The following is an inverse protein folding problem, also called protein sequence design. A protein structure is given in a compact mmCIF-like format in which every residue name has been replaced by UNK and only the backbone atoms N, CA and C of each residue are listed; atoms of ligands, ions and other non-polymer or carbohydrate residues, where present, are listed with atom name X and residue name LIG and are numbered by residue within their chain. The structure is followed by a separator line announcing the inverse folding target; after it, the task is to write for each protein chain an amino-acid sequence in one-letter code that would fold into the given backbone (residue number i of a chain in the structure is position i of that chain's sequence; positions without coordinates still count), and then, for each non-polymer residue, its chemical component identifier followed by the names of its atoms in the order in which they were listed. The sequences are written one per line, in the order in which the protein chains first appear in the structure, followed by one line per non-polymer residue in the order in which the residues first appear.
data_IF_629048103309
#
_entry.id   IF_629048103309
#
_cell.length_a   1.000
_cell.length_b   1.000
_cell.length_c   1.000
_cell.angle_alpha   90.00
_cell.angle_beta   90.00
_cell.angle_gamma   90.00
#
_symmetry.space_group_name_H-M   'P 1'
#
loop_
_entity.id
_entity.type
_entity.pdbx_description
1 polymer ?
#
# COMPACT_ATOMS: atom_id res chain seq x y z
N UNK A 1 -21.84 9.15 8.70
CA UNK A 1 -22.28 8.75 9.89
C UNK A 1 -23.82 8.96 10.23
N UNK A 2 -23.96 7.39 11.04
CA UNK A 2 -25.17 6.79 10.70
C UNK A 2 -25.60 7.74 11.60
N UNK A 3 -27.70 7.71 12.08
CA UNK A 3 -27.93 8.38 12.96
C UNK A 3 -27.44 7.43 14.64
N UNK A 4 -27.70 6.32 14.31
CA UNK A 4 -27.26 5.36 15.23
C UNK A 4 -25.45 5.95 16.50
N UNK A 5 -24.62 6.03 15.35
CA UNK A 5 -23.42 6.62 15.90
C UNK A 5 -23.44 7.96 16.34
N UNK A 6 -24.05 8.81 15.76
CA UNK A 6 -23.99 10.35 16.09
C UNK A 6 -24.90 10.08 17.56
N UNK A 7 -26.12 9.62 17.98
CA UNK A 7 -26.97 9.58 19.29
C UNK A 7 -25.94 8.87 19.79
N UNK A 8 -24.96 8.11 19.90
CA UNK A 8 -24.09 7.17 21.02
C UNK A 8 -22.91 7.97 20.96
N UNK A 9 -22.29 8.56 20.16
CA UNK A 9 -21.12 9.74 20.31
C UNK A 9 -21.96 10.88 21.37
N UNK A 10 -23.27 11.45 20.97
CA UNK A 10 -23.56 12.29 22.38
C UNK A 10 -23.76 11.61 23.52
N UNK A 11 -24.04 10.38 24.03
CA UNK A 11 -24.27 9.67 25.00
C UNK A 11 -22.73 9.78 25.62
N UNK A 12 -22.11 9.61 25.00
CA UNK A 12 -20.07 10.07 24.95
C UNK A 12 -19.73 11.27 25.56
N UNK A 13 -19.97 12.07 25.03
CA UNK A 13 -19.66 12.84 25.20
C UNK A 13 -20.12 13.86 26.08
N UNK A 14 -21.35 13.31 26.60
CA UNK A 14 -22.12 13.75 27.96
C UNK A 14 -22.00 13.03 28.92
N UNK A 15 -21.87 12.15 29.28
CA UNK A 15 -21.06 10.80 29.99
C UNK A 15 -20.01 10.90 29.96
N UNK A 16 -18.93 11.05 29.62
CA UNK A 16 -17.28 10.94 29.64
C UNK A 16 -17.01 10.46 30.99
N UNK A 17 -17.64 11.65 31.94
CA UNK A 17 -16.76 11.77 33.55
C UNK A 17 -17.19 10.23 34.13
N UNK A 18 -18.76 10.21 33.83
CA UNK A 18 -19.06 8.81 34.40
C UNK A 18 -18.32 7.58 34.34
N UNK A 19 -18.24 7.73 32.38
CA UNK A 19 -17.19 6.36 31.66
C UNK A 19 -15.72 6.16 32.53
N UNK A 20 -15.42 7.54 33.10
CA UNK A 20 -13.84 7.58 33.18
C UNK A 20 -13.94 6.34 34.79
N UNK A 21 -15.17 7.79 36.18
CA UNK A 21 -15.06 7.15 37.25
C UNK A 21 -15.86 5.67 37.63
N UNK A 22 -16.74 5.00 36.52
CA UNK A 22 -16.65 3.67 36.54
C UNK A 22 -15.85 3.04 36.20
N UNK A 23 -15.02 2.88 35.22
CA UNK A 23 -13.56 2.38 34.50
C UNK A 23 -12.67 2.21 35.56
N UNK A 24 -12.77 3.66 36.49
CA UNK A 24 -11.18 3.21 37.64
C UNK A 24 -12.11 2.36 38.83
N UNK A 25 -12.97 2.53 39.16
CA UNK A 25 -14.12 2.08 40.29
C UNK A 25 -13.74 0.51 39.96
N UNK A 26 -14.21 -0.27 38.58
CA UNK A 26 -14.56 -1.53 38.67
C UNK A 26 -12.56 -2.18 38.29
N UNK A 27 -11.87 -1.54 38.10
CA UNK A 27 -10.12 -1.77 38.05
C UNK A 27 -10.02 -2.01 39.49
N UNK A 28 -10.34 -1.14 40.45
CA UNK A 28 -10.13 -1.22 42.00
C UNK A 28 -11.17 -2.44 42.61
N UNK A 29 -12.03 -2.71 42.29
CA UNK A 29 -12.87 -3.72 42.70
C UNK A 29 -12.42 -5.31 42.50
N UNK A 30 -12.17 -4.84 41.17
CA UNK A 30 -11.89 -6.97 40.89
C UNK A 30 -10.06 -6.49 39.77
N UNK A 31 -9.30 -6.48 40.42
CA UNK A 31 -7.31 -5.65 40.05
C UNK A 31 -7.75 -7.40 39.25
N UNK A 32 -7.52 -8.44 39.98
CA UNK A 32 -6.88 -9.97 39.24
C UNK A 32 -7.67 -9.24 37.62
N UNK A 33 -9.29 -9.63 37.66
CA UNK A 33 -9.50 -9.57 36.14
C UNK A 33 -9.12 -8.33 35.34
N UNK A 34 -9.06 -7.30 35.98
CA UNK A 34 -8.73 -6.09 34.79
C UNK A 34 -6.88 -6.26 35.07
N UNK A 35 -6.39 -7.11 35.80
CA UNK A 35 -4.57 -7.19 34.99
C UNK A 35 -4.80 -8.39 34.26
N UNK A 36 -5.88 -9.52 34.19
CA UNK A 36 -5.68 -10.53 33.31
C UNK A 36 -5.97 -9.54 31.94
N UNK A 37 -7.03 -9.10 31.97
CA UNK A 37 -8.10 -8.32 30.60
C UNK A 37 -6.53 -7.21 30.12
N UNK A 38 -6.06 -7.19 31.01
CA UNK A 38 -4.68 -6.29 30.25
C UNK A 38 -3.45 -6.47 29.60
N UNK A 39 -3.22 -7.53 30.54
CA UNK A 39 -2.27 -8.70 30.06
C UNK A 39 -2.41 -9.24 28.66
N UNK A 40 -3.67 -9.81 28.48
CA UNK A 40 -4.00 -10.41 27.12
C UNK A 40 -3.70 -9.20 26.20
N UNK A 41 -4.74 -8.35 26.47
CA UNK A 41 -4.67 -6.90 25.42
C UNK A 41 -3.35 -6.67 25.09
N UNK A 42 -1.75 -6.59 25.90
CA UNK A 42 -0.86 -6.30 25.82
C UNK A 42 -0.18 -7.18 25.18
N UNK A 43 -0.34 -8.98 25.14
CA UNK A 43 -0.16 -9.95 24.38
C UNK A 43 -0.31 -9.85 22.94
N UNK A 44 -1.74 -9.40 23.03
CA UNK A 44 -2.30 -9.79 21.47
C UNK A 44 -1.78 -8.54 20.59
N UNK A 45 -1.45 -6.98 21.16
CA UNK A 45 -0.98 -6.04 20.41
C UNK A 45 0.39 -6.19 19.95
N UNK A 46 1.50 -6.66 21.37
CA UNK A 46 2.18 -7.36 20.67
C UNK A 46 3.02 -8.24 19.95
N UNK A 47 1.83 -9.11 19.87
CA UNK A 47 2.11 -10.10 18.41
C UNK A 47 1.23 -9.68 16.89
N UNK A 48 0.37 -8.57 17.39
CA UNK A 48 -0.46 -8.12 16.17
C UNK A 48 0.98 -7.23 15.14
N UNK A 49 1.31 -6.07 16.31
CA UNK A 49 2.22 -5.22 15.94
C UNK A 49 4.26 -5.74 16.24
N UNK A 50 4.10 -6.55 16.41
CA UNK A 50 5.06 -7.12 16.05
C UNK A 50 6.13 -7.34 15.45
N UNK A 51 5.61 -7.04 14.02
CA UNK A 51 6.46 -7.42 13.13
C UNK A 51 6.50 -5.63 12.68
N UNK A 52 6.17 -4.41 13.22
CA UNK A 52 6.19 -3.62 12.94
C UNK A 52 7.84 -3.20 12.74
N UNK A 53 8.34 -1.90 12.61
CA UNK A 53 9.62 -1.20 13.09
C UNK A 53 9.43 -0.85 14.24
N UNK A 54 10.80 -0.72 15.12
CA UNK A 54 11.10 0.23 16.22
C UNK A 54 10.50 1.42 16.25
N UNK A 55 10.60 2.08 17.17
CA UNK A 55 9.15 3.39 17.02
C UNK A 55 8.15 3.24 15.64
N UNK A 56 7.38 2.43 15.42
CA UNK A 56 6.26 2.62 14.66
C UNK A 56 5.00 3.55 14.90
N UNK A 57 4.64 4.28 14.20
CA UNK A 57 4.14 5.55 14.28
C UNK A 57 2.72 4.52 14.47
N UNK A 58 1.80 4.40 15.54
CA UNK A 58 0.71 4.57 15.70
C UNK A 58 -0.31 5.00 16.02
N UNK A 59 -1.38 5.22 15.84
CA UNK A 59 -2.98 5.37 16.24
C UNK A 59 -3.60 4.96 17.12
N UNK A 60 -4.10 4.80 18.39
CA UNK A 60 -5.51 4.45 18.86
C UNK A 60 -7.14 5.37 18.17
N UNK A 61 -7.69 4.95 18.06
CA UNK A 61 -8.69 5.74 17.40
C UNK A 61 -9.53 5.10 18.88
N UNK A 62 -10.46 5.96 19.92
CA UNK A 62 -11.28 6.04 20.98
C UNK A 62 -10.61 5.56 22.40
N UNK A 63 -9.00 6.46 22.24
CA UNK A 63 -8.68 6.00 23.56
C UNK A 63 -9.06 5.94 24.64
N UNK A 64 -10.23 6.96 24.96
CA UNK A 64 -11.05 7.00 26.70
C UNK A 64 -9.87 7.58 27.56
N UNK A 65 -9.87 6.41 28.25
CA UNK A 65 -8.71 6.78 29.63
C UNK A 65 -7.30 7.29 28.77
N UNK A 66 -7.04 6.69 27.99
CA UNK A 66 -5.12 6.46 27.40
C UNK A 66 -4.57 5.41 27.91
N UNK A 67 -5.48 4.10 28.45
CA UNK A 67 -4.32 3.24 29.38
C UNK A 67 -3.80 2.03 27.96
N UNK A 68 -4.16 2.05 27.28
CA UNK A 68 -4.18 1.13 25.80
C UNK A 68 -3.08 2.02 25.11
N UNK A 69 -3.08 3.30 25.32
CA UNK A 69 -2.16 4.24 24.50
C UNK A 69 -0.82 3.94 25.23
N UNK A 70 -0.62 4.08 26.51
CA UNK A 70 0.40 3.73 27.85
C UNK A 70 1.00 2.67 27.89
N UNK A 71 -0.18 1.75 27.44
CA UNK A 71 0.80 0.24 26.98
C UNK A 71 1.38 -0.01 25.82
N UNK A 72 1.04 0.67 24.59
CA UNK A 72 1.36 0.61 23.21
C UNK A 72 2.61 1.63 23.96
N UNK A 73 2.62 2.45 24.34
CA UNK A 73 4.15 3.30 24.23
C UNK A 73 5.38 2.60 24.96
N UNK A 74 4.68 1.73 26.07
CA UNK A 74 5.56 0.94 26.85
C UNK A 74 6.11 -0.02 25.76
N UNK A 75 5.79 -0.65 25.52
CA UNK A 75 5.79 -1.68 24.04
C UNK A 75 6.96 -0.95 22.96
N UNK A 76 7.03 0.23 23.35
CA UNK A 76 8.28 0.77 21.98
C UNK A 76 7.97 1.38 21.04
N UNK A 77 6.34 1.82 20.99
CA UNK A 77 5.71 2.52 19.88
C UNK A 77 5.45 3.47 19.93
N UNK A 78 5.49 4.92 19.02
CA UNK A 78 5.49 5.98 18.87
C UNK A 78 3.61 6.35 18.72
N UNK A 79 3.32 6.80 19.85
CA UNK A 79 1.52 6.48 19.86
C UNK A 79 0.94 8.00 19.73
N UNK A 80 -0.04 8.33 19.30
CA UNK A 80 -0.86 9.00 19.25
C UNK A 80 -2.24 8.53 19.40
N UNK A 81 -2.34 9.01 20.42
CA UNK A 81 -4.00 8.78 21.23
C UNK A 81 -5.11 10.03 20.75
N UNK A 82 -5.79 9.36 20.40
CA UNK A 82 -7.07 9.81 19.76
C UNK A 82 -9.18 9.52 20.47
N UNK A 83 -9.61 10.47 20.95
CA UNK A 83 -10.94 10.23 21.18
C UNK A 83 -11.51 11.56 20.49
N UNK A 84 -13.09 11.27 20.99
CA UNK A 84 -14.06 12.42 20.02
C UNK A 84 -14.60 13.28 21.27
N UNK A 85 -14.83 12.13 22.60
CA UNK A 85 -15.22 13.50 23.77
C UNK A 85 -14.00 14.47 24.27
N UNK A 86 -13.86 15.52 24.70
CA UNK A 86 -13.13 16.53 24.99
C UNK A 86 -12.67 16.22 26.63
N UNK A 87 -13.89 15.42 27.55
CA UNK A 87 -13.21 14.57 28.56
C UNK A 87 -12.46 13.38 28.83
N UNK A 88 -12.65 12.85 27.36
CA UNK A 88 -11.64 11.64 27.42
C UNK A 88 -10.29 12.52 26.82
N UNK A 89 -10.04 13.26 26.18
CA UNK A 89 -9.12 14.26 26.00
C UNK A 89 -8.12 14.52 26.89
N UNK A 90 -8.97 14.95 27.89
CA UNK A 90 -8.43 15.78 28.96
C UNK A 90 -7.70 14.40 29.39
N UNK A 91 -8.47 13.15 29.51
CA UNK A 91 -7.35 12.06 30.71
C UNK A 91 -6.61 11.98 30.21
N UNK A 92 -6.72 11.59 28.58
CA UNK A 92 -5.19 11.20 27.82
C UNK A 92 -4.02 12.38 28.02
N UNK A 93 -4.16 13.23 27.94
CA UNK A 93 -3.09 14.53 28.32
C UNK A 93 -2.71 14.46 29.13
N UNK A 94 -3.44 13.93 30.73
CA UNK A 94 -3.19 14.03 31.90
C UNK A 94 -2.03 12.59 32.15
N UNK A 95 -1.69 11.83 31.08
CA UNK A 95 -0.82 10.64 30.80
C UNK A 95 0.51 10.98 30.19
N UNK A 96 0.40 12.51 29.86
CA UNK A 96 1.33 12.72 28.50
C UNK A 96 1.75 12.25 27.78
N UNK A 97 0.14 11.61 26.67
CA UNK A 97 0.57 10.89 25.62
C UNK A 97 0.15 12.04 24.69
N UNK A 98 0.88 12.05 23.29
CA UNK A 98 0.51 12.90 22.29
C UNK A 98 -1.01 12.47 22.03
N UNK A 99 -1.96 13.64 21.70
CA UNK A 99 -3.43 13.40 21.87
C UNK A 99 -4.10 14.45 21.02
N UNK A 100 -4.55 13.62 20.20
CA UNK A 100 -5.53 14.63 18.65
C UNK A 100 -7.30 13.97 18.89
N UNK A 101 -8.05 15.40 18.79
CA UNK A 101 -9.68 15.18 18.77
C UNK A 101 -9.76 14.45 17.38
N UNK A 102 -10.31 13.28 17.02
CA UNK A 102 -10.64 12.87 15.95
C UNK A 102 -11.61 12.08 15.74
N UNK A 103 -12.54 11.72 14.57
CA UNK A 103 -13.58 10.94 14.22
C UNK A 103 -13.40 10.41 12.99
N UNK A 104 -13.05 9.35 13.18
CA UNK A 104 -12.82 8.37 11.66
C UNK A 104 -13.56 8.07 10.81
N UNK A 105 -15.09 8.11 11.08
CA UNK A 105 -16.27 8.61 9.91
C UNK A 105 -16.05 9.88 9.30
N UNK A 106 -16.07 10.88 10.23
CA UNK A 106 -16.00 12.68 9.26
C UNK A 106 -14.88 13.08 9.22
N UNK A 107 -13.57 13.00 9.91
CA UNK A 107 -12.06 13.77 10.06
C UNK A 107 -11.12 12.75 8.99
N UNK A 108 -10.32 13.60 8.18
CA UNK A 108 -9.15 13.14 7.80
C UNK A 108 -8.28 12.93 8.30
N UNK A 109 -7.68 11.50 7.84
CA UNK A 109 -6.36 10.97 8.77
C UNK A 109 -5.24 12.22 8.67
N UNK A 110 -4.40 13.20 10.00
CA UNK A 110 -3.40 13.85 9.21
C UNK A 110 -2.52 13.49 8.81
N UNK A 111 -2.25 11.62 9.32
CA UNK A 111 -0.80 11.25 8.22
C UNK A 111 -1.11 9.62 7.88
N UNK A 112 -0.60 8.89 7.63
CA UNK A 112 -0.28 7.54 6.90
C UNK A 112 0.81 6.78 8.96
N UNK A 113 -0.02 5.76 9.04
CA UNK A 113 0.29 5.07 10.58
C UNK A 113 0.55 3.64 9.93
N UNK A 114 1.89 3.56 10.62
CA UNK A 114 2.05 1.56 10.55
C UNK A 114 1.34 0.85 11.18
N UNK A 115 0.64 1.40 12.30
CA UNK A 115 -0.30 0.73 13.36
C UNK A 115 -1.37 1.70 13.59
N UNK A 116 -2.77 0.66 14.14
CA UNK A 116 -3.78 1.58 13.65
C UNK A 116 -4.76 0.96 15.34
N UNK A 117 -4.43 0.55 16.41
CA UNK A 117 -5.72 0.30 17.28
C UNK A 117 -7.03 1.38 17.62
N UNK A 118 -8.19 -0.13 17.06
CA UNK A 118 -9.31 0.52 17.58
C UNK A 118 -10.55 -0.59 18.40
N UNK A 119 -9.89 -0.68 19.71
CA UNK A 119 -10.78 -1.31 21.15
C UNK A 119 -11.64 -0.64 21.52
N UNK A 120 -13.17 -1.78 21.08
CA UNK A 120 -14.52 -1.07 21.52
C UNK A 120 -15.27 0.47 20.37
N UNK A 121 -14.58 0.29 19.48
CA UNK A 121 -15.52 1.61 19.03
C UNK A 121 -15.89 1.12 17.91
N UNK A 122 -16.04 0.20 17.03
CA UNK A 122 -16.75 -0.95 16.02
C UNK A 122 -17.62 -1.26 16.64
N UNK A 123 -18.10 -1.49 17.81
CA UNK A 123 -19.37 -1.91 18.33
C UNK A 123 -20.30 -1.01 18.51
N UNK A 124 -20.43 -0.11 17.82
CA UNK A 124 -21.21 1.00 17.73
C UNK A 124 -21.23 1.55 16.31
N UNK A 125 -20.81 0.32 15.44
CA UNK A 125 -21.06 0.91 14.27
C UNK A 125 -22.04 0.27 13.52
N UNK A 126 -22.65 0.92 12.31
CA UNK A 126 -23.77 -0.03 11.49
C UNK A 126 -22.90 -0.44 10.62
N UNK A 127 -23.61 -1.31 10.06
CA UNK A 127 -22.40 -1.65 8.80
C UNK A 127 -22.00 -0.83 7.44
N UNK A 128 -22.60 0.14 7.04
CA UNK A 128 -22.45 1.01 6.42
C UNK A 128 -21.16 1.41 7.14
N UNK A 129 -21.35 2.20 8.29
CA UNK A 129 -20.15 3.35 8.88
C UNK A 129 -18.74 2.45 9.56
N UNK A 130 -18.59 1.00 9.58
CA UNK A 130 -18.31 0.00 10.01
C UNK A 130 -16.95 0.20 8.58
N UNK A 131 -17.82 -0.12 7.15
CA UNK A 131 -17.54 -0.43 5.85
C UNK A 131 -16.23 0.80 5.66
N UNK A 132 -17.11 2.07 5.68
CA UNK A 132 -16.63 3.25 5.39
C UNK A 132 -15.13 3.86 6.48
N UNK A 133 -15.37 3.24 8.13
CA UNK A 133 -14.39 3.90 9.13
C UNK A 133 -12.98 2.63 8.61
N UNK A 134 -12.99 1.62 8.16
CA UNK A 134 -12.18 0.68 7.48
C UNK A 134 -11.41 1.06 6.02
N UNK A 135 -12.61 1.34 5.19
CA UNK A 135 -11.81 1.68 3.87
C UNK A 135 -11.09 3.29 4.11
N UNK A 136 -11.22 4.44 5.53
CA UNK A 136 -10.82 5.20 5.33
C UNK A 136 -9.47 5.19 6.30
N UNK A 137 -9.24 3.88 7.17
CA UNK A 137 -8.65 2.79 7.93
C UNK A 137 -7.08 2.49 7.05
N UNK A 138 -7.75 1.68 5.80
CA UNK A 138 -7.04 1.03 5.24
C UNK A 138 -6.22 2.08 4.19
N UNK A 139 -6.85 3.01 3.64
CA UNK A 139 -6.18 4.38 2.98
C UNK A 139 -5.10 4.87 3.84
N UNK A 140 -5.05 5.12 5.29
CA UNK A 140 -4.39 5.74 6.39
C UNK A 140 -3.21 4.65 6.81
N UNK A 141 -3.03 3.29 6.63
CA UNK A 141 -2.24 2.67 6.84
C UNK A 141 -1.24 1.98 5.73
N UNK A 142 0.09 2.47 6.43
CA UNK A 142 1.18 2.49 5.71
C UNK A 142 1.10 0.92 4.24
N UNK A 143 1.92 0.40 4.20
CA UNK A 143 1.95 -1.38 3.35
C UNK A 143 2.51 -2.05 4.62
N UNK A 144 2.11 -2.85 4.39
CA UNK A 144 2.53 -3.96 5.57
C UNK A 144 1.88 -3.01 6.58
N UNK A 145 1.23 -1.94 7.42
CA UNK A 145 0.72 -1.78 8.50
C UNK A 145 -0.78 -2.25 8.77
N UNK A 146 -1.00 -2.14 9.91
CA UNK A 146 -1.99 -3.24 10.40
C UNK A 146 -2.86 -2.63 11.23
N UNK A 147 -3.90 -2.73 11.78
CA UNK A 147 -5.36 -2.46 12.27
C UNK A 147 -5.27 -3.49 13.29
N UNK A 148 -5.47 -3.51 14.04
CA UNK A 148 -6.02 -4.18 15.57
C UNK A 148 -7.54 -3.33 16.10
N UNK A 149 -8.40 -4.62 16.00
CA UNK A 149 -9.74 -4.04 16.47
C UNK A 149 -10.19 -5.40 17.11
N UNK A 150 -11.41 -4.79 17.40
CA UNK A 150 -12.59 -5.89 18.24
C UNK A 150 -13.93 -5.97 17.27
N UNK A 151 -15.12 -6.75 17.71
CA UNK A 151 -15.91 -6.54 17.05
C UNK A 151 -16.76 -7.40 18.32
N UNK A 152 -18.32 -7.07 18.08
CA UNK A 152 -19.42 -8.19 18.83
C UNK A 152 -19.75 -9.29 18.16
N UNK A 153 -19.54 -10.46 18.63
CA UNK A 153 -19.50 -12.01 18.02
C UNK A 153 -20.89 -12.14 18.05
N UNK A 154 -21.95 -12.33 17.06
CA UNK A 154 -23.15 -12.19 16.87
C UNK A 154 -23.93 -13.82 17.13
N UNK A 155 -22.42 -14.72 17.12
CA UNK A 155 -22.65 -16.23 16.92
C UNK A 155 -22.56 -16.95 18.47
N UNK A 156 -22.43 -15.64 19.32
CA UNK A 156 -22.34 -16.18 20.60
C UNK A 156 -23.44 -16.21 21.85
N UNK A 157 -23.58 -17.34 22.25
CA UNK A 157 -25.03 -17.02 23.15
C UNK A 157 -24.96 -16.27 24.06
N UNK A 158 -24.09 -15.90 24.47
CA UNK A 158 -23.60 -14.65 25.95
C UNK A 158 -24.04 -13.38 25.29
N UNK A 159 -24.17 -13.40 23.83
CA UNK A 159 -24.57 -11.73 22.78
C UNK A 159 -26.31 -11.69 23.01
N UNK A 160 -26.93 -11.81 23.52
CA UNK A 160 -28.50 -11.87 23.39
C UNK A 160 -29.17 -10.23 22.83
N UNK A 161 -28.21 -9.06 23.67
CA UNK A 161 -28.79 -7.94 23.35
C UNK A 161 -27.88 -7.34 21.93
N UNK A 162 -28.49 -6.76 21.38
CA UNK A 162 -28.37 -5.90 20.25
C UNK A 162 -29.01 -4.45 19.85
N UNK A 163 -28.55 -3.98 19.31
CA UNK A 163 -29.37 -2.36 18.60
C UNK A 163 -29.16 -1.58 19.94
N UNK A 164 -30.20 -0.64 20.92
CA UNK A 164 -30.24 0.23 21.90
C UNK A 164 -30.46 -0.27 23.25
N UNK A 165 -29.39 -0.84 23.76
CA UNK A 165 -29.52 -0.34 25.50
C UNK A 165 -28.37 0.16 26.32
N UNK A 166 -27.87 -0.49 27.46
CA UNK A 166 -27.13 0.61 28.23
C UNK A 166 -26.42 -0.83 28.97
N UNK A 167 -24.96 -1.32 28.04
CA UNK A 167 -24.46 -2.07 28.43
C UNK A 167 -24.11 -2.78 30.08
N UNK A 168 -23.81 -3.85 30.54
CA UNK A 168 -24.20 -4.20 32.12
C UNK A 168 -23.13 -3.95 32.38
N UNK A 169 -22.64 -4.09 33.59
CA UNK A 169 -22.00 -4.24 34.30
C UNK A 169 -21.10 -3.11 34.25
N UNK A 170 -19.10 -3.23 34.14
CA UNK A 170 -18.66 -2.23 33.67
C UNK A 170 -18.44 -1.20 32.94
N UNK A 171 -19.41 -1.22 32.30
CA UNK A 171 -19.68 -0.32 30.92
C UNK A 171 -21.20 0.17 31.16
N UNK A 172 -22.15 -0.09 32.30
CA UNK A 172 -23.00 1.05 32.69
C UNK A 172 -23.12 2.15 32.49
N UNK A 173 -23.59 3.35 31.88
CA UNK A 173 -23.72 4.60 32.14
C UNK A 173 -24.88 5.08 31.99
N UNK A 174 -26.03 4.35 32.84
CA UNK A 174 -27.21 4.95 32.53
C UNK A 174 -27.88 5.61 31.78
N UNK A 175 -27.47 5.28 30.25
CA UNK A 175 -27.81 5.70 28.66
C UNK A 175 -28.12 4.39 28.04
N UNK A 176 -28.75 4.56 27.48
CA UNK A 176 -28.79 3.46 26.05
C UNK A 176 -27.37 4.22 24.93
N UNK A 177 -27.05 3.10 24.53
CA UNK A 177 -25.85 3.23 23.22
C UNK A 177 -26.63 1.96 22.41
N UNK A 178 -25.77 2.51 20.96
CA UNK A 178 -25.99 1.45 19.52
C UNK A 178 -25.03 0.55 19.84
N UNK A 179 -25.75 -0.58 19.61
CA UNK A 179 -24.80 -2.05 19.88
C UNK A 179 -24.67 -2.52 18.05
N UNK A 180 -23.78 -3.09 17.75
CA UNK A 180 -23.74 -3.51 16.59
C UNK A 180 -23.29 -5.30 16.58
N UNK A 181 -23.86 -6.31 16.32
CA UNK A 181 -23.31 -7.61 15.98
C UNK A 181 -23.39 -8.08 14.81
N UNK A 182 -22.14 -8.46 14.71
CA UNK A 182 -21.91 -9.47 13.18
C UNK A 182 -21.76 -10.75 13.17
N UNK A 183 -21.82 -11.72 12.34
CA UNK A 183 -21.08 -13.13 12.31
C UNK A 183 -19.94 -13.00 11.71
N UNK A 184 -19.09 -13.93 11.88
CA UNK A 184 -17.69 -14.45 11.28
C UNK A 184 -17.60 -14.28 9.49
N UNK A 185 -19.09 -14.65 8.85
CA UNK A 185 -18.78 -14.69 7.67
C UNK A 185 -19.34 -12.92 7.21
N UNK A 186 -20.17 -12.52 7.48
CA UNK A 186 -20.24 -11.00 6.93
C UNK A 186 -19.17 -10.11 7.58
N UNK A 187 -17.97 -10.11 8.85
CA UNK A 187 -16.73 -9.57 8.61
C UNK A 187 -15.85 -9.75 7.53
N UNK A 188 -15.51 -11.12 7.77
CA UNK A 188 -15.00 -11.58 6.48
C UNK A 188 -15.13 -11.37 5.38
N UNK A 189 -16.62 -10.57 4.59
CA UNK A 189 -16.93 -10.19 3.30
C UNK A 189 -16.35 -8.90 3.31
N UNK A 190 -16.71 -8.19 4.40
CA UNK A 190 -16.36 -6.86 4.66
C UNK A 190 -15.24 -6.29 4.17
N UNK A 191 -14.33 -7.02 5.25
CA UNK A 191 -13.05 -7.22 5.21
C UNK A 191 -12.34 -7.33 3.74
N UNK A 192 -12.74 -8.78 3.21
CA UNK A 192 -11.83 -9.18 2.12
C UNK A 192 -12.46 -7.70 0.97
N UNK A 193 -13.79 -7.57 0.83
CA UNK A 193 -13.84 -6.56 -0.38
C UNK A 193 -13.29 -5.06 -0.35
N UNK A 194 -12.09 -4.75 1.04
CA UNK A 194 -11.86 -3.55 1.37
C UNK A 194 -10.44 -4.17 0.85
N UNK A 195 -9.77 -5.34 0.81
CA UNK A 195 -8.68 -5.82 0.29
C UNK A 195 -7.70 -6.00 1.77
N UNK A 196 -8.09 -5.90 2.86
CA UNK A 196 -7.30 -6.32 3.85
C UNK A 196 -6.87 -8.05 4.43
N UNK A 197 -5.96 -8.31 4.65
CA UNK A 197 -5.86 -9.66 4.61
C UNK A 197 -5.59 -10.07 6.24
N UNK A 198 -6.72 -11.02 6.61
CA UNK A 198 -7.11 -11.32 7.73
C UNK A 198 -5.52 -12.26 8.48
N UNK A 199 -4.36 -11.41 9.55
CA UNK A 199 -3.54 -12.30 9.97
C UNK A 199 -4.18 -12.88 11.07
N UNK A 200 -4.76 -12.36 12.28
CA UNK A 200 -5.34 -13.29 13.46
C UNK A 200 -6.84 -12.68 13.36
N UNK A 201 -7.66 -13.70 13.95
CA UNK A 201 -9.31 -13.44 14.08
C UNK A 201 -9.07 -14.61 15.78
N UNK A 202 -9.41 -14.15 16.42
CA UNK A 202 -9.47 -14.78 17.72
C UNK A 202 -10.76 -14.43 18.55
N UNK A 203 -11.49 -15.68 19.15
CA UNK A 203 -13.01 -15.01 19.73
C UNK A 203 -12.79 -15.24 21.14
N UNK A 204 -12.19 -14.88 21.88
CA UNK A 204 -12.36 -14.29 23.43
C UNK A 204 -11.60 -12.97 23.93
N UNK A 205 -11.47 -12.15 23.56
CA UNK A 205 -11.02 -10.95 23.65
C UNK A 205 -10.45 -10.76 25.39
N UNK A 206 -9.95 -11.70 25.41
CA UNK A 206 -8.76 -12.05 26.99
C UNK A 206 -9.93 -12.35 28.12
N UNK A 207 -11.47 -12.90 27.64
CA UNK A 207 -12.09 -13.15 28.59
C UNK A 207 -12.54 -14.97 28.16
N UNK A 208 -12.66 -15.86 29.00
CA UNK A 208 -13.22 -17.17 29.12
C UNK A 208 -14.52 -17.48 28.28
N UNK A 209 -15.48 -16.37 27.46
CA UNK A 209 -16.17 -16.42 26.45
C UNK A 209 -15.85 -15.79 25.27
N UNK A 210 -16.45 -16.49 23.80
CA UNK A 210 -16.78 -16.10 22.83
C UNK A 210 -17.36 -15.20 22.27
N UNK A 211 -17.37 -14.06 23.32
CA UNK A 211 -18.51 -12.86 23.00
C UNK A 211 -17.74 -11.59 22.12
N UNK A 212 -16.52 -11.93 21.44
CA UNK A 212 -15.73 -10.91 20.62
C UNK A 212 -14.91 -11.40 19.40
N UNK A 213 -15.08 -10.99 18.67
CA UNK A 213 -13.86 -11.12 17.44
C UNK A 213 -13.13 -10.18 17.70
N UNK A 214 -11.55 -10.52 17.86
CA UNK A 214 -10.61 -9.78 17.97
C UNK A 214 -9.63 -10.07 16.67
N UNK A 215 -9.11 -9.15 16.19
CA UNK A 215 -8.80 -8.94 14.70
C UNK A 215 -7.06 -8.39 14.74
N UNK A 216 -6.87 -8.95 13.81
CA UNK A 216 -5.61 -8.34 13.10
C UNK A 216 -5.67 -7.94 11.76
N UNK A 217 -5.91 -7.06 11.53
CA UNK A 217 -5.62 -6.89 9.52
C UNK A 217 -4.48 -6.28 9.04
N UNK A 218 -4.34 -6.79 8.17
CA UNK A 218 -2.96 -6.24 7.63
C UNK A 218 -3.49 -5.80 6.51
N UNK A 219 -2.71 -3.90 5.75
CA UNK A 219 -2.75 -3.68 4.54
C UNK A 219 -1.61 -4.99 3.46
N UNK A 220 -2.22 -5.47 2.66
CA UNK A 220 -1.03 -6.39 1.83
C UNK A 220 -0.47 -5.24 0.90
N UNK A 221 1.02 -6.04 0.52
CA UNK A 221 1.31 -5.05 -0.35
C UNK A 221 1.43 -5.70 -1.70
N UNK A 222 -0.22 -5.62 -1.71
CA UNK A 222 -1.12 -6.59 -3.04
C UNK A 222 -1.38 -5.03 -3.69
N UNK A 223 -1.42 -4.74 -5.17
CA UNK A 223 -1.82 -4.12 -5.96
C UNK A 223 -3.45 -4.29 -5.91
N UNK A 224 -4.47 -3.11 -5.86
CA UNK A 224 -5.81 -3.30 -5.30
C UNK A 224 -6.50 -4.06 -6.86
N UNK A 225 -7.27 -4.89 -6.88
CA UNK A 225 -8.21 -5.79 -7.95
C UNK A 225 -8.98 -5.16 -8.49
N UNK A 226 -9.29 -3.94 -8.05
CA UNK A 226 -10.09 -3.25 -8.85
C UNK A 226 -9.48 -2.35 -9.95
N UNK A 227 -8.11 -2.03 -9.70
CA UNK A 227 -7.27 -1.05 -10.24
C UNK A 227 -6.09 -1.86 -11.46
N UNK A 228 -6.22 -3.58 -11.09
CA UNK A 228 -6.08 -4.55 -11.82
C UNK A 228 -7.05 -4.89 -13.03
N UNK A 229 -8.32 -4.85 -12.58
CA UNK A 229 -9.25 -5.49 -13.64
C UNK A 229 -9.34 -4.18 -14.31
N UNK A 230 -9.33 -2.70 -14.56
CA UNK A 230 -9.39 -1.94 -14.62
C UNK A 230 -8.74 -1.88 -15.77
N UNK A 231 -7.40 -1.37 -15.40
CA UNK A 231 -6.24 -1.81 -16.16
C UNK A 231 -6.25 -3.00 -17.19
N UNK A 232 -6.30 -4.18 -17.13
CA UNK A 232 -6.56 -5.37 -17.85
C UNK A 232 -7.50 -5.25 -19.14
N UNK A 233 -9.12 -4.69 -18.71
CA UNK A 233 -9.93 -4.38 -19.90
C UNK A 233 -9.74 -2.96 -20.44
N UNK A 234 -9.63 -1.91 -20.29
CA UNK A 234 -9.05 -0.54 -20.68
C UNK A 234 -7.80 -0.19 -21.01
N UNK A 235 -6.80 -0.40 -20.23
CA UNK A 235 -5.54 0.07 -20.76
C UNK A 235 -4.67 -0.82 -21.37
N UNK A 236 -4.39 -2.19 -21.20
CA UNK A 236 -3.87 -3.15 -21.98
C UNK A 236 -4.25 -3.48 -23.26
N UNK A 237 -5.63 -3.09 -24.03
CA UNK A 237 -6.15 -3.33 -25.14
C UNK A 237 -5.48 -1.92 -26.19
N UNK A 238 -5.45 -0.98 -25.38
CA UNK A 238 -4.84 0.16 -25.84
C UNK A 238 -3.57 0.40 -26.39
N UNK A 239 -2.67 -1.36 -25.69
CA UNK A 239 -0.89 -1.05 -26.34
C UNK A 239 -1.45 -1.73 -27.44
N UNK A 240 -0.35 -1.19 -28.53
CA UNK A 240 0.05 -2.23 -30.12
C UNK A 240 0.73 -3.22 -29.71
N UNK A 241 -0.03 -4.32 -30.21
CA UNK A 241 0.77 -5.32 -30.81
C UNK A 241 2.36 -5.65 -31.19
N UNK A 242 2.87 -4.39 -31.79
CA UNK A 242 4.02 -4.25 -32.27
C UNK A 242 5.42 -4.95 -31.31
N UNK A 243 6.42 -5.16 -32.20
CA UNK A 243 7.02 -5.90 -31.16
C UNK A 243 8.23 -4.65 -30.63
N UNK A 244 8.39 -5.10 -29.22
CA UNK A 244 9.18 -4.37 -27.95
C UNK A 244 8.48 -3.00 -27.60
N UNK A 245 7.36 -2.71 -27.44
CA UNK A 245 6.33 -2.11 -26.59
C UNK A 245 5.16 -2.49 -26.34
N UNK A 246 4.54 -3.64 -26.51
CA UNK A 246 3.36 -4.35 -26.49
C UNK A 246 3.04 -4.32 -24.83
N UNK A 247 2.26 -5.31 -24.35
CA UNK A 247 1.64 -5.65 -22.81
C UNK A 247 3.02 -6.80 -22.60
N UNK A 248 4.11 -6.90 -22.90
CA UNK A 248 4.81 -8.09 -22.86
C UNK A 248 5.80 -7.00 -22.48
N UNK A 249 6.19 -6.07 -23.03
CA UNK A 249 7.45 -5.38 -21.75
C UNK A 249 6.54 -4.24 -21.02
N UNK A 250 5.53 -3.49 -20.95
CA UNK A 250 4.57 -3.56 -19.80
C UNK A 250 4.68 -4.63 -18.41
N UNK A 251 3.81 -5.68 -18.74
CA UNK A 251 4.31 -7.03 -17.41
C UNK A 251 5.59 -6.85 -16.90
N UNK A 252 6.80 -6.66 -18.20
CA UNK A 252 7.85 -6.76 -17.33
C UNK A 252 7.78 -5.62 -16.92
N UNK A 253 8.11 -4.32 -16.93
CA UNK A 253 8.29 -3.05 -16.01
C UNK A 253 7.34 -3.16 -15.02
N UNK A 254 6.15 -3.66 -14.96
CA UNK A 254 5.40 -3.67 -13.65
C UNK A 254 5.71 -4.57 -12.82
N UNK A 255 6.34 -5.87 -13.37
CA UNK A 255 6.99 -6.67 -12.65
C UNK A 255 8.17 -6.26 -11.61
N UNK A 256 8.98 -5.65 -12.45
CA UNK A 256 10.44 -4.88 -12.09
C UNK A 256 9.70 -3.85 -11.36
N UNK A 257 8.87 -2.73 -11.90
CA UNK A 257 8.68 -2.16 -10.41
C UNK A 257 8.47 -2.26 -9.42
N UNK A 258 7.54 -3.56 -8.75
CA UNK A 258 6.56 -4.09 -7.53
C UNK A 258 7.73 -4.48 -7.09
N UNK A 259 9.26 -5.39 -7.65
CA UNK A 259 9.94 -5.97 -6.94
C UNK A 259 11.23 -4.46 -6.66
N UNK A 260 11.44 -3.40 -7.30
CA UNK A 260 11.93 -2.27 -6.59
C UNK A 260 11.07 -1.51 -5.51
N UNK A 261 9.59 -1.59 -5.42
CA UNK A 261 9.23 -1.02 -4.54
C UNK A 261 9.31 -1.74 -3.38
N UNK A 262 9.18 -3.46 -3.34
CA UNK A 262 9.62 -3.83 -2.11
C UNK A 262 10.59 -3.10 -1.16
N UNK A 263 11.57 -2.93 -1.43
CA UNK A 263 12.82 -1.82 -1.38
C UNK A 263 12.56 -0.57 -0.59
N UNK A 264 11.39 0.09 -1.00
CA UNK A 264 10.89 1.17 -0.23
C UNK A 264 9.59 0.80 -0.16
N UNK A 265 9.71 1.08 1.75
CA UNK A 265 8.69 1.25 2.49
C UNK A 265 6.87 1.50 2.17
N UNK A 266 7.76 2.87 2.33
CA UNK A 266 6.59 4.19 2.15
C UNK A 266 6.28 4.48 0.38
N UNK A 267 6.80 3.20 -0.25
CA UNK A 267 6.05 3.39 -1.99
C UNK A 267 4.66 2.88 -2.21
N UNK A 268 3.37 3.53 -2.22
CA UNK A 268 1.86 2.81 -2.56
C UNK A 268 2.14 2.49 -3.61
N UNK A 269 2.09 0.86 -3.54
CA UNK A 269 1.87 0.12 -4.48
C UNK A 269 0.94 -0.29 -5.77
N UNK A 270 -0.56 0.49 -5.29
CA UNK A 270 -1.18 0.91 -6.60
C UNK A 270 -0.91 2.29 -6.95
N UNK A 271 0.06 2.91 -6.85
CA UNK A 271 0.78 4.11 -7.70
C UNK A 271 1.85 3.37 -8.70
N UNK A 272 2.40 2.58 -7.79
CA UNK A 272 3.84 1.92 -9.17
C UNK A 272 3.58 1.44 -10.03
N UNK A 273 1.83 0.26 -9.31
CA UNK A 273 1.30 0.02 -10.87
C UNK A 273 0.60 0.64 -11.76
N UNK A 274 0.24 1.31 -11.41
CA UNK A 274 -0.67 2.40 -12.27
C UNK A 274 0.49 2.96 -13.02
N UNK A 275 1.68 4.19 -12.57
CA UNK A 275 2.55 4.53 -13.42
C UNK A 275 3.30 3.54 -14.38
N UNK A 276 3.55 2.00 -14.08
CA UNK A 276 4.23 1.57 -15.11
C UNK A 276 3.38 0.85 -15.72
N UNK A 277 1.75 0.44 -15.56
CA UNK A 277 0.98 0.80 -16.55
C UNK A 277 0.45 1.42 -17.70
N UNK A 278 0.82 2.73 -17.25
CA UNK A 278 0.95 3.97 -18.18
C UNK A 278 1.96 4.52 -18.74
N UNK A 279 2.77 4.04 -18.71
CA UNK A 279 4.11 4.67 -18.89
C UNK A 279 4.23 4.71 -20.43
N UNK A 280 4.03 4.15 -21.31
CA UNK A 280 4.14 3.73 -22.51
C UNK A 280 3.04 4.33 -24.02
N UNK A 281 1.97 4.38 -22.86
CA UNK A 281 0.30 4.43 -23.63
C UNK A 281 0.22 5.44 -24.53
N UNK A 282 1.37 6.74 -24.35
CA UNK A 282 1.26 7.81 -25.18
C UNK A 282 1.63 7.54 -26.92
N UNK A 283 2.40 6.57 -26.66
CA UNK A 283 3.51 6.32 -28.58
C UNK A 283 2.82 6.31 -29.29
N UNK A 284 1.43 5.94 -29.52
CA UNK A 284 0.56 5.68 -30.52
C UNK A 284 0.06 7.29 -31.01
N UNK A 285 0.37 8.46 -30.13
CA UNK A 285 -0.21 9.89 -30.32
C UNK A 285 1.08 10.56 -30.43
N UNK A 286 2.04 10.52 -29.60
CA UNK A 286 3.37 10.74 -30.11
C UNK A 286 4.80 10.02 -29.87
N UNK A 287 5.05 9.15 -30.66
CA UNK A 287 6.64 8.47 -30.10
C UNK A 287 7.87 9.17 -29.47
N UNK A 288 7.72 10.04 -29.72
CA UNK A 288 9.18 11.26 -29.37
C UNK A 288 8.99 11.33 -27.98
N UNK A 289 7.28 12.28 -27.93
CA UNK A 289 7.31 12.70 -26.34
C UNK A 289 6.07 11.53 -25.67
N UNK A 290 6.45 10.13 -26.01
CA UNK A 290 5.33 9.88 -25.29
C UNK A 290 4.85 9.78 -24.18
N UNK A 291 6.22 10.29 -23.13
CA UNK A 291 5.96 10.52 -21.77
C UNK A 291 5.08 11.50 -21.24
N UNK A 292 5.41 12.45 -22.30
CA UNK A 292 3.91 13.68 -21.70
C UNK A 292 2.53 12.87 -22.34
N UNK A 293 2.52 12.32 -23.52
CA UNK A 293 0.92 12.02 -23.77
C UNK A 293 0.59 10.94 -22.72
N UNK A 294 1.42 10.26 -22.55
CA UNK A 294 1.08 8.82 -21.21
C UNK A 294 0.37 9.93 -20.17
N UNK A 295 1.19 10.64 -19.56
CA UNK A 295 0.73 11.41 -18.32
C UNK A 295 -0.47 11.99 -18.55
N UNK A 296 -0.95 13.04 -20.00
CA UNK A 296 -2.21 13.31 -20.15
C UNK A 296 -3.51 12.58 -20.19
N UNK A 297 -2.84 11.02 -21.27
CA UNK A 297 -3.94 10.01 -21.29
C UNK A 297 -4.19 9.49 -19.15
N UNK A 298 -3.20 9.40 -18.35
CA UNK A 298 -3.16 9.34 -17.43
C UNK A 298 -3.98 10.45 -16.35
N UNK A 299 -4.02 11.61 -16.73
CA UNK A 299 -4.90 12.57 -15.73
C UNK A 299 -6.08 13.22 -16.33
N UNK A 300 -6.58 12.73 -17.50
CA UNK A 300 -7.71 12.51 -18.28
C UNK A 300 -8.46 10.92 -17.72
N UNK A 301 -8.17 10.17 -17.24
CA UNK A 301 -8.83 8.99 -16.77
C UNK A 301 -9.71 9.51 -15.36
N UNK A 302 -10.84 9.50 -15.25
CA UNK A 302 -11.81 9.68 -14.39
C UNK A 302 -12.01 8.64 -13.46
N UNK A 303 -11.64 7.38 -14.11
CA UNK A 303 -11.75 6.04 -13.17
C UNK A 303 -10.81 6.09 -11.94
N UNK A 304 -9.40 7.09 -12.50
CA UNK A 304 -7.96 6.72 -11.29
C UNK A 304 -8.70 8.02 -10.12
N UNK A 305 -9.43 8.79 -10.01
CA UNK A 305 -10.11 9.61 -9.52
C UNK A 305 -10.48 9.11 -8.26
N UNK A 306 -11.15 7.74 -8.68
CA UNK A 306 -12.05 7.25 -7.52
C UNK A 306 -10.70 6.20 -6.29
N UNK A 307 -9.52 6.40 -6.44
CA UNK A 307 -8.66 5.79 -6.51
C UNK A 307 -7.40 6.59 -5.82
N UNK A 308 -6.80 7.99 -6.50
CA UNK A 308 -6.23 8.72 -6.17
C UNK A 308 -6.52 10.49 -5.49
N UNK A 309 -6.08 10.86 -4.76
CA UNK A 309 -6.14 12.34 -4.22
C UNK A 309 -5.70 13.18 -5.29
N UNK A 310 -5.94 14.51 -5.87
CA UNK A 310 -4.94 15.35 -6.83
C UNK A 310 -3.32 15.18 -6.78
N UNK A 311 -2.93 15.38 -5.64
CA UNK A 311 -1.79 15.22 -5.27
C UNK A 311 -1.43 14.34 -5.66
N UNK A 312 -1.60 12.79 -5.57
CA UNK A 312 -1.29 11.26 -6.06
C UNK A 312 -1.67 11.52 -7.59
N UNK A 313 -2.14 12.08 -7.93
CA UNK A 313 -2.62 11.94 -9.76
C UNK A 313 -1.24 12.59 -9.80
N UNK A 314 -1.17 13.70 -9.55
CA UNK A 314 0.62 14.39 -9.95
C UNK A 314 1.41 14.15 -9.57
N UNK A 315 1.66 12.86 -8.81
CA UNK A 315 2.90 12.75 -8.79
C UNK A 315 3.08 11.46 -9.55
N UNK A 316 1.88 11.27 -9.56
CA UNK A 316 1.96 9.60 -10.67
C UNK A 316 2.19 10.27 -12.17
N UNK A 317 1.67 10.99 -12.78
CA UNK A 317 2.07 11.88 -14.05
C UNK A 317 3.43 12.45 -13.88
N UNK A 318 3.56 13.31 -12.77
CA UNK A 318 5.21 13.39 -13.12
C UNK A 318 6.32 12.22 -13.27
N UNK A 319 5.92 11.10 -12.91
CA UNK A 319 6.58 9.73 -12.32
C UNK A 319 6.50 9.11 -14.07
N UNK A 320 5.53 9.61 -14.46
CA UNK A 320 5.46 8.73 -15.56
C UNK A 320 6.24 9.60 -17.09
N UNK A 321 6.20 10.77 -16.70
CA UNK A 321 6.92 11.64 -17.79
C UNK A 321 7.93 11.47 -17.33
N UNK A 322 8.88 11.23 -15.79
CA UNK A 322 10.29 10.87 -15.70
C UNK A 322 10.70 9.47 -15.98
N UNK A 323 10.16 8.47 -16.63
CA UNK A 323 10.32 7.15 -16.65
C UNK A 323 11.60 6.75 -17.56
N UNK A 324 11.68 8.04 -18.59
CA UNK A 324 13.04 7.88 -19.81
C UNK A 324 14.34 8.40 -19.24
N UNK A 325 15.05 6.59 -19.05
CA UNK A 325 16.60 7.34 -18.66
C UNK A 325 17.25 7.92 -19.76
N UNK A 326 16.64 8.68 -21.04
CA UNK A 326 17.46 9.33 -21.54
C UNK A 326 17.05 11.09 -21.09
N UNK A 327 16.55 11.14 -19.75
CA UNK A 327 15.83 12.24 -19.21
C UNK A 327 16.91 12.96 -19.19
N UNK A 328 17.15 14.41 -19.11
CA UNK A 328 18.24 15.39 -18.83
C UNK A 328 18.07 15.45 -17.21
N UNK A 329 16.71 15.42 -16.45
CA UNK A 329 17.21 15.66 -14.74
C UNK A 329 16.85 14.35 -14.35
N UNK A 330 17.26 14.31 -13.00
CA UNK A 330 16.56 13.30 -12.30
C UNK A 330 15.28 13.14 -12.13
N UNK A 331 14.61 12.06 -11.59
CA UNK A 331 12.83 11.70 -11.57
C UNK A 331 12.94 12.33 -10.56
N UNK A 332 11.35 13.02 -10.32
CA UNK A 332 11.10 14.17 -9.15
C UNK A 332 10.68 13.16 -8.18
N UNK A 333 10.46 12.13 -8.27
CA UNK A 333 9.67 11.69 -7.19
C UNK A 333 10.83 10.07 -6.83
N UNK A 334 10.48 9.07 -5.36
CA UNK A 334 10.80 8.05 -5.46
C UNK A 334 10.01 7.33 -6.80
N UNK A 335 8.73 7.28 -7.11
CA UNK A 335 7.97 6.32 -7.77
C UNK A 335 8.66 6.48 -9.75
N UNK A 336 9.15 8.14 -9.73
CA UNK A 336 9.76 8.01 -11.12
C UNK A 336 11.11 7.14 -10.99
N UNK A 337 11.93 7.10 -9.52
CA UNK A 337 13.28 6.31 -9.73
C UNK A 337 12.98 5.15 -10.13
N UNK A 338 11.65 4.33 -9.33
CA UNK A 338 10.96 2.88 -9.50
C UNK A 338 11.24 2.85 -10.73
N UNK A 339 10.46 3.17 -11.79
CA UNK A 339 9.67 2.81 -13.09
C UNK A 339 10.82 3.24 -14.17
N UNK A 340 11.52 4.60 -13.65
CA UNK A 340 12.47 4.77 -14.77
C UNK A 340 13.96 3.48 -14.79
N UNK A 341 14.06 2.45 -13.03
CA UNK A 341 14.69 1.72 -12.90
C UNK A 341 14.25 0.46 -13.90
N UNK A 342 13.25 0.30 -13.67
CA UNK A 342 12.31 -0.91 -14.43
C UNK A 342 12.43 -0.78 -15.59
N UNK A 343 12.16 0.32 -16.52
CA UNK A 343 12.07 0.47 -17.81
C UNK A 343 12.91 0.01 -18.84
N UNK A 344 13.99 -0.34 -18.04
CA UNK A 344 15.64 -0.68 -18.49
C UNK A 344 15.65 -2.33 -19.03
N UNK A 345 15.65 -1.94 -20.34
CA UNK A 345 15.80 -3.71 -20.95
C UNK A 345 17.12 -4.27 -20.43
N UNK A 346 17.16 -5.63 -19.98
CA UNK A 346 17.93 -7.00 -19.65
C UNK A 346 18.01 -7.83 -20.31
N UNK A 347 17.30 -7.64 -21.77
CA UNK A 347 17.29 -8.87 -22.82
C UNK A 347 18.47 -8.56 -23.91
N UNK A 348 19.75 -9.03 -23.52
CA UNK A 348 20.06 -9.43 -24.55
C UNK A 348 20.07 -9.46 -26.17
N UNK A 349 19.62 -10.35 -25.97
CA UNK A 349 19.27 -10.88 -27.46
C UNK A 349 18.14 -9.71 -28.27
N UNK A 350 17.00 -9.05 -27.54
CA UNK A 350 16.18 -8.00 -28.10
C UNK A 350 17.26 -7.04 -28.65
N UNK A 351 18.66 -6.63 -27.71
CA UNK A 351 18.77 -5.11 -27.67
C UNK A 351 19.63 -5.63 -29.21
N UNK A 352 20.39 -6.72 -28.89
CA UNK A 352 21.48 -6.95 -30.19
C UNK A 352 20.45 -7.01 -31.59
N UNK A 353 19.30 -7.20 -30.95
CA UNK A 353 18.58 -7.62 -32.60
C UNK A 353 18.05 -6.16 -33.15
N UNK A 354 17.64 -5.29 -32.20
CA UNK A 354 16.89 -4.23 -32.48
C UNK A 354 18.19 -2.68 -33.10
N UNK A 355 19.72 -3.23 -32.33
CA UNK A 355 20.53 -2.29 -32.94
C UNK A 355 20.74 -2.98 -34.44
N UNK A 356 21.26 -3.91 -34.87
CA UNK A 356 21.46 -5.07 -36.05
C UNK A 356 20.56 -4.14 -36.91
N UNK A 357 19.02 -4.43 -36.49
CA UNK A 357 18.21 -3.69 -37.85
C UNK A 357 18.35 -2.54 -38.49
N UNK A 358 18.69 -2.15 -37.13
CA UNK A 358 18.49 -0.38 -37.10
C UNK A 358 19.50 -0.01 -37.70
N UNK A 359 20.84 -0.62 -37.58
CA UNK A 359 22.06 -0.21 -38.15
C UNK A 359 22.08 -0.22 -39.69
N UNK A 360 21.72 -1.79 -40.09
CA UNK A 360 20.98 -2.07 -41.73
C UNK A 360 20.18 -1.30 -42.22
N UNK A 361 19.11 -0.63 -41.72
CA UNK A 361 18.37 0.19 -41.87
C UNK A 361 18.54 1.47 -42.16
N UNK A 362 20.14 2.07 -41.59
CA UNK A 362 20.70 3.01 -42.07
C UNK A 362 22.05 3.07 -42.64
N UNK A 363 22.48 2.25 -43.05
CA UNK A 363 23.83 1.60 -43.87
C UNK A 363 23.32 0.12 -44.49
N UNK A 364 22.21 0.32 -45.55
CA UNK A 364 22.52 -1.22 -46.34
C UNK A 364 23.52 -1.68 -47.25
N UNK A 365 24.18 -0.67 -47.80
CA UNK A 365 25.42 -1.17 -48.22
C UNK A 365 26.94 -2.16 -47.52
N UNK A 366 26.90 -1.62 -46.16
CA UNK A 366 27.62 -2.33 -45.32
C UNK A 366 27.35 -4.01 -44.80
N UNK A 367 29.05 -4.24 -45.38
CA UNK A 367 29.53 -5.86 -45.28
C UNK A 367 28.43 -6.19 -43.65
N UNK A 368 28.27 -6.81 -43.27
CA UNK A 368 27.90 -7.69 -42.06
C UNK A 368 28.83 -7.61 -40.85
N UNK A 369 30.15 -7.62 -40.86
CA UNK A 369 31.38 -7.51 -40.21
C UNK A 369 31.10 -5.76 -39.61
N UNK A 370 31.50 -4.90 -41.11
CA UNK A 370 31.02 -2.80 -40.90
C UNK A 370 29.61 -3.11 -39.77
N UNK A 371 28.55 -3.84 -40.32
CA UNK A 371 27.20 -3.56 -39.50
C UNK A 371 27.22 -3.96 -38.16
N UNK A 372 28.26 -5.09 -37.74
CA UNK A 372 28.86 -5.61 -36.04
C UNK A 372 29.30 -4.69 -35.80
N UNK A 373 30.76 -4.23 -36.28
CA UNK A 373 31.38 -3.32 -35.71
C UNK A 373 30.89 -1.83 -35.10
N UNK A 374 29.72 -1.11 -36.43
CA UNK A 374 28.91 -0.23 -36.04
C UNK A 374 28.38 -0.69 -35.01
N UNK A 375 27.73 -1.80 -34.57
CA UNK A 375 26.53 -2.40 -33.18
C UNK A 375 27.10 -2.00 -32.38
N UNK A 376 28.82 -2.78 -31.96
CA UNK A 376 29.39 -3.10 -30.94
C UNK A 376 29.72 -0.97 -30.67
N UNK A 377 29.69 -0.62 -31.48
CA UNK A 377 30.36 0.91 -30.95
C UNK A 377 29.21 1.41 -30.65
N UNK A 378 27.42 1.64 -31.19
CA UNK A 378 26.87 2.01 -30.60
C UNK A 378 26.48 1.44 -29.15
N UNK A 379 26.52 0.30 -28.87
CA UNK A 379 26.28 -0.24 -27.27
C UNK A 379 27.18 0.11 -26.58
N UNK A 380 28.80 0.37 -26.73
CA UNK A 380 29.74 0.99 -26.19
C UNK A 380 29.16 2.35 -25.99
N UNK A 381 28.62 3.32 -26.50
CA UNK A 381 28.35 4.55 -26.04
C UNK A 381 27.49 4.30 -25.17
N UNK A 382 26.21 3.59 -25.19
CA UNK A 382 24.95 3.56 -24.28
C UNK A 382 25.54 2.62 -23.11
N UNK A 383 26.32 1.63 -23.26
CA UNK A 383 26.60 0.67 -22.17
C UNK A 383 27.99 0.85 -21.50
N UNK A 384 28.60 1.27 -22.12
CA UNK A 384 30.10 1.06 -21.76
C UNK A 384 30.35 1.89 -20.51
N UNK A 385 32.05 1.80 -19.57
CA UNK A 385 32.10 2.40 -18.54
C UNK A 385 31.40 3.92 -18.51
N UNK A 386 31.85 4.41 -19.78
CA UNK A 386 30.96 5.97 -19.60
C UNK A 386 29.48 5.77 -20.17
N UNK A 387 28.95 5.17 -20.20
CA UNK A 387 27.32 4.83 -21.04
C UNK A 387 26.59 5.69 -20.39
N UNK A 388 25.41 6.33 -20.76
CA UNK A 388 24.32 7.38 -20.38
C UNK A 388 23.23 6.12 -19.58
N UNK A 389 23.57 4.41 -20.04
CA UNK A 389 22.83 3.53 -19.52
C UNK A 389 22.96 3.33 -18.05
N UNK A 390 24.20 3.89 -17.83
CA UNK A 390 25.19 3.33 -16.75
C UNK A 390 24.82 4.41 -15.77
N UNK A 391 23.86 5.50 -15.60
CA UNK A 391 23.56 6.86 -14.90
C UNK A 391 22.25 6.62 -14.29
N UNK A 392 22.35 7.35 -13.52
CA UNK A 392 20.70 6.98 -12.84
C UNK A 392 20.06 5.51 -12.88
N UNK A 393 21.11 4.69 -11.97
CA UNK A 393 20.86 3.74 -11.20
C UNK A 393 20.61 4.08 -9.57
N UNK A 394 19.39 3.26 -9.43
CA UNK A 394 18.81 4.08 -8.11
C UNK A 394 18.31 2.59 -7.15
N UNK A 395 18.52 1.83 -7.72
CA UNK A 395 17.98 0.45 -6.81
C UNK A 395 19.18 -0.97 -6.93
N UNK A 396 19.55 -1.65 -6.43
CA UNK A 396 20.45 -2.84 -6.60
C UNK A 396 19.62 -3.28 -7.61
N UNK A 397 20.32 -3.92 -9.03
CA UNK A 397 19.60 -4.77 -9.92
C UNK A 397 20.70 -5.84 -10.50
N UNK A 398 20.49 -7.05 -9.91
CA UNK A 398 21.18 -8.25 -10.04
C UNK A 398 21.34 -8.21 -11.80
N UNK A 399 19.78 -8.35 -12.32
CA UNK A 399 19.66 -8.41 -13.65
C UNK A 399 20.15 -7.91 -14.48
N UNK A 400 19.91 -6.30 -14.22
CA UNK A 400 20.52 -5.30 -15.13
C UNK A 400 22.11 -5.33 -15.17
N UNK A 401 22.36 -5.61 -14.05
CA UNK A 401 24.28 -5.94 -13.58
C UNK A 401 24.72 -6.77 -14.38
N UNK A 402 23.97 -7.98 -14.47
CA UNK A 402 24.43 -9.17 -15.19
C UNK A 402 24.64 -9.20 -16.69
N UNK A 403 23.02 -7.91 -17.07
CA UNK A 403 22.85 -7.76 -19.06
C UNK A 403 24.04 -7.05 -18.75
N UNK A 404 24.72 -5.79 -18.22
CA UNK A 404 25.56 -4.94 -18.58
C UNK A 404 27.00 -5.48 -18.79
N UNK A 405 27.30 -6.23 -18.21
CA UNK A 405 28.34 -7.87 -18.13
C UNK A 405 28.50 -8.27 -18.96
N UNK A 406 27.25 -9.10 -19.77
CA UNK A 406 27.23 -9.53 -20.75
C UNK A 406 27.55 -9.02 -22.12
N UNK A 407 26.81 -7.38 -21.99
CA UNK A 407 26.91 -6.46 -23.31
C UNK A 407 28.56 -6.30 -23.46
N UNK A 408 29.31 -6.07 -22.07
CA UNK A 408 30.86 -5.94 -22.39
C UNK A 408 31.35 -6.55 -23.26
N UNK A 409 31.23 -7.93 -22.57
CA UNK A 409 31.77 -9.14 -22.92
C UNK A 409 31.65 -9.58 -24.66
N UNK A 410 30.39 -9.08 -25.12
CA UNK A 410 30.37 -9.20 -26.44
C UNK A 410 30.90 -8.15 -27.58
N UNK A 411 30.47 -6.87 -26.68
CA UNK A 411 31.12 -5.50 -27.38
C UNK A 411 33.05 -5.84 -27.38
N UNK A 412 33.38 -6.34 -26.48
CA UNK A 412 35.17 -6.80 -26.18
C UNK A 412 35.64 -7.97 -27.14
N UNK A 413 34.32 -8.22 -27.74
CA UNK A 413 34.71 -9.73 -28.85
C UNK A 413 33.75 -10.06 -30.08
N UNK A 414 33.63 -9.32 -30.93
CA UNK A 414 32.56 -8.92 -31.85
C UNK A 414 32.23 -10.10 -32.57
N UNK A 415 32.96 -10.99 -32.45
CA UNK A 415 32.44 -12.34 -33.18
C UNK A 415 31.21 -13.24 -32.49
N UNK A 416 31.70 -13.14 -30.79
CA UNK A 416 30.22 -13.35 -30.34
C UNK A 416 28.89 -12.58 -30.53
N UNK A 417 29.13 -11.58 -31.07
CA UNK A 417 28.06 -11.01 -31.43
C UNK A 417 27.45 -11.40 -32.77
N UNK A 418 28.27 -11.32 -33.76
CA UNK A 418 28.33 -12.42 -34.99
C UNK A 418 27.52 -13.65 -34.50
N UNK A 419 28.21 -14.79 -34.02
CA UNK A 419 27.47 -16.14 -33.60
C UNK A 419 25.56 -15.98 -33.16
N UNK A 420 25.71 -14.48 -32.14
CA UNK A 420 24.26 -14.77 -31.46
C UNK A 420 23.42 -14.55 -32.58
N UNK A 421 24.03 -13.35 -33.30
CA UNK A 421 22.98 -13.27 -34.18
C UNK A 421 22.75 -14.40 -35.02
N UNK A 422 23.43 -14.77 -35.82
CA UNK A 422 23.07 -15.69 -36.81
C UNK A 422 22.09 -17.03 -36.16
N UNK A 423 21.95 -16.82 -34.55
CA UNK A 423 21.52 -18.38 -33.78
C UNK A 423 20.21 -17.86 -33.87
N UNK A 424 19.97 -15.92 -33.57
CA UNK A 424 18.89 -15.20 -33.74
C UNK A 424 17.97 -15.41 -35.07
N UNK A 425 18.66 -15.63 -36.01
CA UNK A 425 17.85 -15.18 -37.33
C UNK A 425 17.62 -16.93 -37.60
N UNK A 426 18.41 -17.97 -37.34
CA UNK A 426 18.16 -19.47 -37.76
C UNK A 426 16.35 -19.59 -37.07
N UNK A 427 16.62 -19.02 -35.75
CA UNK A 427 15.28 -19.30 -34.92
C UNK A 427 13.84 -17.87 -35.36
N UNK A 428 14.35 -16.96 -36.13
CA UNK A 428 13.17 -16.67 -36.74
C UNK A 428 12.50 -17.31 -37.98
N UNK A 429 13.55 -18.24 -38.67
CA UNK A 429 13.55 -18.66 -40.20
C UNK A 429 12.58 -20.23 -39.68
N UNK A 430 12.50 -20.27 -38.53
CA UNK A 430 12.30 -22.29 -37.93
C UNK A 430 10.84 -21.68 -37.52
#
# INVERSE_FOLDING_TARGET
MSEENEKTLRVYDKLAKVYLRQSSSHAQQDPIKSKKKSEWLKNFCNKGFGSLAEHASILEIGAANGNDSKMLEELGFDITASDVADDFLEAIKKQNLKTIKFNVLTDDFPQKYDGILCWRVFVHFTKEDLTLALNKIYHALNLKGRLICNIINAESKENENKGWYDFPGEYHMGAERFFQHYSQSELVEIISKIGFKIVALEKNGGTLNDKWFCLVLEKPKAVSSKIKKYIDENIFPAYDSHAGHGVPHIDYVIRRSLNFAESVPEANIDMVYVIAAYHDIGRKIDNEHHEIESAKIFLADDFMKDFFTDDERKIIAEAIEDHRASSKHEPRSIYGKIVSSADRSTSVTEILSRIYDYNRSLHPDYSEDETIADCCRALRVKYGADGYARTKIFFHDPEYEGFIAEIERITANPSIYKELQMDFNNKKIA
#
